data_IF_916988241624
#
_entry.id   IF_916988241624
#
_cell.length_a   1.000
_cell.length_b   1.000
_cell.length_c   1.000
_cell.angle_alpha   90.00
_cell.angle_beta   90.00
_cell.angle_gamma   90.00
#
_symmetry.space_group_name_H-M   'P 1'
#
loop_
_entity.id
_entity.type
_entity.pdbx_description
1 polymer ?
#
# COMPACT_ATOMS: atom_id res chain seq x y z
N UNK A 1 -9.26 10.05 -8.27
CA UNK A 1 -8.74 8.57 -8.09
C UNK A 1 -9.23 8.59 -6.56
N UNK A 2 -9.71 7.10 -6.36
CA UNK A 2 -9.57 6.45 -5.08
C UNK A 2 -8.40 5.29 -4.26
N UNK A 3 -8.25 5.08 -3.44
CA UNK A 3 -7.36 4.11 -2.67
C UNK A 3 -7.97 3.02 -2.30
N UNK A 4 -7.44 2.43 -2.60
CA UNK A 4 -7.71 1.11 -1.36
C UNK A 4 -6.45 0.26 -0.48
N UNK A 5 -6.85 -0.22 0.16
CA UNK A 5 -5.79 -0.44 0.89
C UNK A 5 -6.92 -2.26 1.47
N UNK A 6 -6.13 -3.38 0.95
CA UNK A 6 -6.26 -4.63 1.24
C UNK A 6 -5.79 -5.34 2.34
N UNK A 7 -6.46 -5.14 3.34
CA UNK A 7 -5.71 -5.40 4.79
C UNK A 7 -6.89 -7.16 5.67
N UNK A 8 -6.74 -7.61 4.38
CA UNK A 8 -7.44 -9.12 4.56
C UNK A 8 -6.30 -10.29 5.01
N UNK A 9 -6.92 -11.65 4.88
CA UNK A 9 -6.30 -13.08 5.34
C UNK A 9 -5.97 -13.06 6.44
N UNK A 10 -5.76 -14.62 6.96
CA UNK A 10 -5.68 -14.90 7.85
C UNK A 10 -4.84 -14.64 8.63
N UNK A 11 -3.42 -14.10 7.70
CA UNK A 11 -2.06 -14.32 8.63
C UNK A 11 -1.37 -15.34 9.66
N UNK A 12 -1.63 -16.72 8.40
CA UNK A 12 -1.64 -18.04 9.73
C UNK A 12 -0.03 -18.06 9.64
N UNK A 13 1.10 -17.17 8.80
CA UNK A 13 2.65 -17.15 8.78
C UNK A 13 2.82 -16.04 10.12
N UNK A 14 2.23 -15.82 10.80
CA UNK A 14 2.81 -15.16 11.99
C UNK A 14 2.06 -15.50 12.91
N UNK A 15 1.51 -16.49 13.43
CA UNK A 15 1.17 -17.65 14.54
C UNK A 15 1.94 -17.71 15.67
N UNK A 16 1.82 -17.14 16.88
CA UNK A 16 1.07 -17.22 17.41
C UNK A 16 0.70 -15.36 17.28
N UNK A 17 1.28 -14.42 16.91
CA UNK A 17 1.00 -13.08 17.06
C UNK A 17 -0.49 -13.07 16.71
N UNK A 18 -1.04 -13.45 15.07
CA UNK A 18 -2.55 -13.48 14.41
C UNK A 18 -3.04 -14.14 14.88
N UNK A 19 -3.15 -14.29 16.18
CA UNK A 19 -4.36 -15.49 16.23
C UNK A 19 -5.76 -15.07 17.00
N UNK A 20 -5.19 -12.97 17.72
CA UNK A 20 -5.85 -12.33 18.22
C UNK A 20 -6.20 -11.10 17.63
N UNK A 21 -5.13 -11.04 16.58
CA UNK A 21 -5.74 -9.82 15.87
C UNK A 21 -5.09 -9.83 13.87
N UNK A 22 -5.60 -8.72 13.87
CA UNK A 22 -5.26 -8.91 12.15
C UNK A 22 -3.67 -8.53 12.45
N UNK A 23 -2.84 -8.75 10.97
CA UNK A 23 -1.47 -8.52 10.77
C UNK A 23 -1.29 -7.40 10.41
N UNK A 24 -2.32 -6.54 9.59
CA UNK A 24 -2.20 -5.36 9.68
C UNK A 24 -2.32 -3.94 11.24
N UNK A 25 -2.40 -4.98 12.08
CA UNK A 25 -2.90 -3.97 13.51
C UNK A 25 -1.18 -4.23 14.44
N UNK A 26 -0.23 -5.09 13.97
CA UNK A 26 0.79 -5.34 14.45
C UNK A 26 1.65 -4.32 14.40
N UNK A 27 2.50 -4.30 15.50
CA UNK A 27 3.40 -3.13 15.26
C UNK A 27 4.68 -3.03 14.24
N UNK A 28 5.18 -1.88 13.49
CA UNK A 28 6.29 -1.89 13.07
C UNK A 28 6.87 -0.60 13.62
N UNK A 29 7.75 -1.27 14.60
CA UNK A 29 8.31 -0.21 15.27
C UNK A 29 7.24 0.70 16.08
N UNK A 30 7.56 1.81 15.65
CA UNK A 30 6.72 3.07 16.44
C UNK A 30 5.24 3.07 16.22
N UNK A 31 4.53 2.56 15.31
CA UNK A 31 3.25 2.38 15.09
C UNK A 31 2.42 1.34 14.20
N UNK A 32 1.53 1.01 14.61
CA UNK A 32 0.50 -0.05 13.65
C UNK A 32 1.38 -0.08 12.15
N UNK A 33 1.09 -1.38 11.24
CA UNK A 33 1.45 -1.43 10.01
C UNK A 33 0.88 -0.95 9.11
N UNK A 34 -0.37 -0.82 9.12
CA UNK A 34 -1.59 -0.23 8.42
C UNK A 34 -1.25 1.46 8.19
N UNK A 35 -0.67 2.05 9.53
CA UNK A 35 0.18 3.39 8.81
C UNK A 35 0.57 3.41 7.67
N UNK A 36 1.82 2.58 7.19
CA UNK A 36 2.22 2.56 6.43
C UNK A 36 1.62 2.51 4.81
N UNK A 37 0.96 1.80 4.14
CA UNK A 37 -0.15 1.65 3.12
C UNK A 37 -0.85 2.73 3.39
N UNK A 38 -1.32 3.53 4.52
CA UNK A 38 -2.54 4.31 4.36
C UNK A 38 -1.39 5.81 4.24
N UNK A 39 -0.26 6.12 4.48
CA UNK A 39 0.44 7.19 4.28
C UNK A 39 0.64 6.99 2.73
N UNK A 40 1.28 5.60 2.13
CA UNK A 40 1.37 5.62 1.00
C UNK A 40 0.24 5.91 -0.42
N UNK A 41 -1.20 6.06 -0.10
CA UNK A 41 -2.25 6.36 -0.72
C UNK A 41 -2.38 7.69 -0.44
N UNK A 42 -1.74 8.46 0.60
CA UNK A 42 -1.47 9.79 1.19
C UNK A 42 -0.70 10.61 0.36
N UNK A 43 0.72 9.88 0.33
CA UNK A 43 1.94 10.86 -0.90
C UNK A 43 1.48 10.30 -2.43
N UNK A 44 0.55 9.50 -2.66
CA UNK A 44 -0.07 9.82 -3.79
C UNK A 44 -0.89 10.84 -3.95
N UNK A 45 -1.18 11.41 -2.81
CA UNK A 45 -2.66 12.67 -3.17
C UNK A 45 -3.85 12.08 -3.08
N UNK A 46 -4.23 10.64 -2.43
CA UNK A 46 -5.60 10.00 -2.52
C UNK A 46 -6.15 10.43 -1.60
N UNK A 47 -7.32 11.00 -1.43
CA UNK A 47 -8.49 11.10 -0.02
C UNK A 47 -8.89 10.34 0.63
N UNK A 48 -9.92 10.13 -0.83
CA UNK A 48 -10.68 9.17 -0.31
C UNK A 48 -10.18 7.09 -0.73
N UNK A 49 -10.48 6.50 0.56
CA UNK A 49 -9.71 5.70 0.93
C UNK A 49 -10.53 4.31 1.45
N UNK A 50 -10.48 3.25 0.73
CA UNK A 50 -11.39 2.29 1.28
C UNK A 50 -10.67 1.17 1.64
N UNK A 51 -10.86 0.79 3.07
CA UNK A 51 -10.02 -0.38 4.03
C UNK A 51 -11.17 -1.71 3.91
N UNK A 52 -10.37 -2.70 3.01
CA UNK A 52 -11.32 -3.64 2.87
C UNK A 52 -10.43 -5.09 4.07
N UNK A 53 -11.28 -5.35 4.98
CA UNK A 53 -10.59 -6.31 5.67
C UNK A 53 -11.58 -7.64 5.84
N UNK A 54 -11.14 -8.79 6.95
CA UNK A 54 -11.97 -9.82 7.47
C UNK A 54 -13.10 -9.11 8.12
N UNK A 55 -14.28 -9.89 8.47
CA UNK A 55 -15.17 -9.43 9.59
C UNK A 55 -15.09 -9.33 10.87
N UNK A 56 -14.06 -10.06 11.55
CA UNK A 56 -13.54 -10.09 12.62
C UNK A 56 -12.34 -8.47 12.77
N UNK A 57 -12.11 -8.10 11.67
CA UNK A 57 -10.57 -7.25 11.91
C UNK A 57 -11.39 -5.59 11.45
N UNK A 58 -12.09 -6.17 10.69
CA UNK A 58 -12.91 -4.33 10.35
C UNK A 58 -13.41 -3.48 11.25
N UNK A 59 -14.06 -3.70 12.41
CA UNK A 59 -14.11 -2.92 13.38
C UNK A 59 -12.96 -2.60 14.10
N UNK A 60 -12.06 -3.18 14.34
CA UNK A 60 -10.52 -2.90 15.02
C UNK A 60 -10.23 -1.85 14.20
N UNK A 61 -9.79 -1.39 12.92
CA UNK A 61 -9.58 -0.63 11.82
C UNK A 61 -10.28 0.70 12.17
N UNK A 62 -11.81 0.02 12.33
CA UNK A 62 -12.49 1.38 12.66
C UNK A 62 -12.55 2.16 13.47
N UNK A 63 -12.05 1.39 14.82
CA UNK A 63 -11.81 1.77 16.10
C UNK A 63 -10.05 2.47 16.38
N UNK A 64 -9.49 1.98 15.35
CA UNK A 64 -8.05 2.62 15.23
C UNK A 64 -7.83 3.79 14.70
N UNK A 65 -8.86 4.04 13.20
CA UNK A 65 -8.70 5.25 12.19
C UNK A 65 -9.91 6.18 11.89
N UNK A 66 -10.58 5.47 12.58
CA UNK A 66 -11.93 6.42 13.00
C UNK A 66 -12.93 6.70 11.11
N UNK A 67 -12.86 7.89 11.19
CA UNK A 67 -13.54 8.33 10.04
C UNK A 67 -12.47 8.77 8.77
N UNK A 68 -10.86 8.38 9.04
CA UNK A 68 -10.28 9.61 8.79
C UNK A 68 -9.80 10.92 9.00
N UNK A 69 -11.24 11.53 9.47
CA UNK A 69 -10.86 13.13 9.30
C UNK A 69 -9.44 13.85 10.24
N UNK A 70 -8.71 13.05 10.75
CA UNK A 70 -8.31 13.27 11.89
C UNK A 70 -6.49 13.14 10.60
N UNK A 71 -6.37 12.67 9.68
CA UNK A 71 -5.43 12.65 8.54
C UNK A 71 -5.90 12.97 7.21
N UNK A 72 -7.08 14.26 7.26
CA UNK A 72 -7.52 15.14 6.30
C UNK A 72 -7.78 13.91 4.95
N UNK A 73 -8.26 12.73 5.33
CA UNK A 73 -8.58 11.79 4.73
C UNK A 73 -10.29 11.49 4.95
N UNK A 74 -10.58 10.85 3.92
CA UNK A 74 -12.30 9.81 4.04
C UNK A 74 -11.92 8.48 4.42
N UNK A 75 -11.89 8.05 5.06
CA UNK A 75 -11.95 6.11 5.08
C UNK A 75 -13.39 5.52 5.31
N UNK A 76 -13.38 4.94 3.95
CA UNK A 76 -14.48 3.67 4.25
C UNK A 76 -14.04 2.20 4.49
N UNK A 77 -15.02 1.71 4.81
CA UNK A 77 -14.88 0.29 5.56
C UNK A 77 -15.32 -0.79 4.38
N UNK A 78 -15.01 -1.83 4.15
CA UNK A 78 -15.76 -3.08 3.60
C UNK A 78 -15.35 -4.33 4.24
N UNK A 79 -16.28 -5.07 4.63
CA UNK A 79 -15.82 -6.68 4.86
C UNK A 79 -15.36 -7.46 3.51
N UNK A 80 -14.51 -7.86 3.75
CA UNK A 80 -13.95 -9.15 2.57
C UNK A 80 -14.50 -10.92 2.90
N UNK A 81 -16.04 -11.01 2.71
CA UNK A 81 -16.05 -12.57 2.89
C UNK A 81 -15.11 -13.58 3.10
N UNK A 82 -14.25 -13.73 2.20
CA UNK A 82 -13.35 -15.16 2.11
C UNK A 82 -11.94 -14.49 1.22
N UNK A 83 -10.79 -14.78 1.28
CA UNK A 83 -10.22 -13.96 0.60
C UNK A 83 -9.43 -14.28 -0.73
N UNK A 84 -10.48 -14.81 -1.77
CA UNK A 84 -10.77 -15.05 -2.96
C UNK A 84 -9.75 -14.31 -4.06
N UNK A 85 -8.47 -13.79 -3.40
CA UNK A 85 -7.87 -13.16 -4.30
C UNK A 85 -7.30 -11.65 -4.59
N UNK A 86 -6.62 -10.77 -4.57
CA UNK A 86 -5.92 -10.03 -4.94
C UNK A 86 -7.01 -8.83 -5.54
N UNK A 87 -7.43 -9.60 -6.90
CA UNK A 87 -8.14 -8.75 -7.65
C UNK A 87 -9.93 -8.58 -7.39
N UNK A 88 -10.00 -9.44 -6.09
CA UNK A 88 -11.11 -9.13 -5.42
C UNK A 88 -11.74 -7.91 -4.90
N UNK A 89 -10.68 -7.19 -4.28
CA UNK A 89 -10.51 -5.95 -3.73
C UNK A 89 -11.40 -4.61 -4.82
N UNK A 90 -11.19 -5.32 -5.84
CA UNK A 90 -11.46 -4.16 -7.12
C UNK A 90 -13.03 -4.41 -7.26
N UNK A 91 -13.41 -5.76 -7.35
CA UNK A 91 -15.15 -6.26 -7.01
C UNK A 91 -15.99 -5.60 -6.19
N UNK A 92 -15.49 -5.97 -4.82
CA UNK A 92 -15.64 -5.45 -3.99
C UNK A 92 -15.75 -4.07 -3.44
N UNK A 93 -14.72 -3.19 -3.87
CA UNK A 93 -14.84 -1.67 -4.12
C UNK A 93 -15.62 -1.07 -5.28
N UNK A 94 -15.75 -1.71 -6.45
CA UNK A 94 -17.18 -0.96 -7.13
C UNK A 94 -17.84 -0.27 -7.13
N UNK A 95 -18.97 -0.17 -6.10
CA UNK A 95 -19.54 0.70 -5.37
C UNK A 95 -18.49 2.44 -4.93
N UNK A 96 -17.93 1.50 -4.17
CA UNK A 96 -16.85 3.01 -3.96
C UNK A 96 -15.96 3.78 -4.73
N UNK A 97 -15.83 3.09 -6.02
CA UNK A 97 -14.83 3.04 -6.99
C UNK A 97 -15.76 4.07 -8.11
N UNK A 98 -17.26 3.83 -8.16
CA UNK A 98 -18.05 4.77 -9.16
C UNK A 98 -17.31 4.82 -10.69
N UNK A 99 -16.79 4.18 -10.73
CA UNK A 99 -16.64 4.63 -12.11
C UNK A 99 -15.02 5.35 -12.05
N UNK A 100 -14.39 5.55 -10.98
CA UNK A 100 -13.48 6.77 -10.94
C UNK A 100 -12.13 5.76 -11.29
N UNK A 101 -11.03 5.94 -11.42
CA UNK A 101 -9.67 5.39 -11.03
C UNK A 101 -9.47 4.87 -9.59
N UNK A 102 -8.55 3.46 -9.80
CA UNK A 102 -8.32 2.87 -8.56
C UNK A 102 -6.80 2.74 -8.17
N UNK A 103 -6.49 3.19 -6.80
CA UNK A 103 -5.08 2.64 -6.60
C UNK A 103 -5.78 1.35 -5.48
N UNK A 104 -4.40 0.37 -5.22
CA UNK A 104 -4.57 -0.35 -4.48
C UNK A 104 -3.33 -0.76 -3.85
N UNK A 105 -2.96 -0.74 -2.33
CA UNK A 105 -1.93 -1.07 -2.05
C UNK A 105 -2.39 -2.46 -0.61
N UNK A 106 -1.76 -3.36 -0.48
CA UNK A 106 -1.49 -4.35 -0.02
C UNK A 106 -1.04 -3.49 1.16
N UNK A 107 -1.86 -4.00 2.63
CA UNK A 107 -1.91 -3.73 4.15
C UNK A 107 -0.68 -4.06 4.33
N UNK A 108 -0.04 -4.68 4.20
CA UNK A 108 1.45 -5.06 4.73
C UNK A 108 2.84 -4.69 3.82
N UNK A 109 2.36 -3.91 3.17
CA UNK A 109 3.90 -3.60 2.44
C UNK A 109 4.24 -2.06 3.10
N UNK A 110 5.41 -1.91 2.92
CA UNK A 110 6.18 -1.05 3.60
C UNK A 110 7.14 -0.48 2.58
N UNK A 111 6.84 0.99 1.96
CA UNK A 111 8.13 1.48 1.23
C UNK A 111 8.46 2.45 1.62
N UNK A 112 9.90 2.62 1.50
CA UNK A 112 10.78 3.94 1.74
C UNK A 112 11.76 4.29 0.44
N UNK A 113 11.50 5.71 0.42
CA UNK A 113 12.59 6.22 -0.82
C UNK A 113 12.67 7.46 -1.50
N UNK A 114 13.41 8.39 -1.48
CA UNK A 114 14.13 9.69 -2.15
C UNK A 114 13.06 9.54 -3.16
N UNK A 115 12.28 10.55 -3.44
CA UNK A 115 10.78 11.03 -4.66
C UNK A 115 10.11 10.43 -4.89
N UNK A 116 9.59 9.01 -3.88
CA UNK A 116 8.64 8.48 -3.58
C UNK A 116 7.50 8.99 -4.18
N UNK A 117 7.07 10.03 -3.29
CA UNK A 117 5.66 11.05 -3.99
C UNK A 117 5.57 11.59 -5.49
N UNK A 118 6.56 11.72 -6.00
CA UNK A 118 7.09 12.15 -7.57
C UNK A 118 6.32 11.17 -7.96
N UNK A 119 7.33 9.61 -7.91
CA UNK A 119 6.58 8.27 -8.61
C UNK A 119 5.09 8.07 -8.55
N UNK A 120 4.63 8.19 -7.22
CA UNK A 120 3.29 8.22 -7.35
C UNK A 120 2.48 9.08 -7.99
N UNK A 121 2.95 10.24 -7.72
CA UNK A 121 1.67 11.13 -8.54
C UNK A 121 1.92 10.93 -10.15
N UNK A 122 3.17 10.22 -10.93
CA UNK A 122 2.70 9.89 -11.99
C UNK A 122 2.33 8.64 -12.49
N UNK A 123 2.30 7.94 -11.50
CA UNK A 123 1.01 6.80 -11.70
C UNK A 123 0.20 7.19 -11.28
N UNK A 124 -0.24 8.13 -10.78
CA UNK A 124 -1.90 8.89 -10.50
C UNK A 124 -2.21 9.69 -11.60
N UNK A 125 -1.42 10.31 -12.58
CA UNK A 125 -1.75 10.54 -14.08
C UNK A 125 -1.79 9.95 -14.98
N UNK A 126 -0.88 8.77 -14.97
CA UNK A 126 -0.93 7.89 -16.15
C UNK A 126 -2.35 7.05 -16.05
N UNK A 127 -3.37 6.68 -14.80
CA UNK A 127 -4.28 6.28 -14.87
C UNK A 127 -5.13 7.21 -14.60
N UNK A 128 -5.34 8.28 -14.77
CA UNK A 128 -6.62 9.37 -14.72
C UNK A 128 -6.39 9.93 -16.08
N UNK A 129 -5.14 10.22 -16.62
CA UNK A 129 -5.43 10.97 -17.80
C UNK A 129 -5.00 10.08 -19.14
N UNK A 130 -3.88 9.60 -18.69
CA UNK A 130 -3.34 8.67 -19.98
C UNK A 130 -4.02 7.12 -19.79
N UNK A 131 -5.05 6.88 -19.30
CA UNK A 131 -6.04 5.42 -19.22
C UNK A 131 -4.68 4.46 -19.10
N UNK A 132 -3.72 4.26 -18.76
CA UNK A 132 -2.27 3.26 -18.13
C UNK A 132 -2.46 2.67 -16.82
N UNK A 133 -2.41 1.37 -16.67
CA UNK A 133 -1.96 0.58 -15.36
C UNK A 133 -0.42 0.88 -15.13
N UNK A 134 -0.64 1.20 -13.95
CA UNK A 134 1.22 1.06 -13.41
C UNK A 134 1.53 0.08 -12.19
N UNK A 135 2.29 -0.79 -12.21
CA UNK A 135 2.73 -1.62 -11.28
C UNK A 135 3.82 -0.94 -10.94
N UNK A 136 4.68 -1.66 -9.94
CA UNK A 136 5.64 -1.01 -9.54
C UNK A 136 7.02 -2.55 -9.40
N UNK A 137 7.92 -2.61 -10.07
CA UNK A 137 8.54 -3.80 -9.66
C UNK A 137 9.95 -3.50 -8.64
N UNK A 138 11.10 -4.23 -8.08
CA UNK A 138 11.64 -4.30 -7.35
C UNK A 138 12.27 -5.27 -6.89
N UNK A 139 13.78 -4.78 -7.31
CA UNK A 139 14.51 -6.42 -7.69
C UNK A 139 14.86 -7.17 -6.34
N UNK A 140 14.86 -8.63 -6.37
CA UNK A 140 14.98 -8.98 -5.19
C UNK A 140 15.83 -10.80 -5.71
N UNK A 141 16.27 -11.33 -4.41
CA UNK A 141 17.26 -12.51 -4.74
C UNK A 141 15.76 -13.88 -4.84
N UNK A 142 15.34 -13.57 -4.50
CA UNK A 142 13.88 -15.22 -4.51
C UNK A 142 12.84 -14.31 -4.84
N UNK A 143 12.59 -14.30 -6.55
CA UNK A 143 11.97 -13.84 -7.17
C UNK A 143 10.73 -14.64 -7.26
N UNK A 144 10.57 -16.13 -6.78
CA UNK A 144 9.40 -17.29 -6.95
C UNK A 144 8.34 -17.31 -6.06
N UNK A 145 9.05 -16.22 -5.21
CA UNK A 145 7.68 -15.76 -4.15
C UNK A 145 6.98 -14.73 -4.75
N UNK A 146 6.83 -14.15 -6.00
CA UNK A 146 6.20 -13.32 -5.61
C UNK A 146 5.49 -13.08 -7.73
N UNK A 147 5.05 -12.00 -8.07
CA UNK A 147 4.65 -12.02 -9.20
C UNK A 147 6.17 -11.23 -9.78
N UNK A 148 6.56 -12.00 -10.87
CA UNK A 148 7.69 -11.65 -11.62
C UNK A 148 7.23 -11.05 -13.17
N UNK A 149 7.92 -10.02 -13.38
CA UNK A 149 8.12 -9.18 -14.85
C UNK A 149 8.80 -9.55 -14.88
N UNK A 150 8.79 -9.43 -16.52
CA UNK A 150 10.15 -9.70 -17.64
C UNK A 150 10.01 -8.88 -18.67
N UNK A 151 11.14 -8.30 -19.08
CA UNK A 151 11.93 -7.35 -19.56
C UNK A 151 12.37 -7.69 -21.36
N UNK A 152 11.94 -7.09 -22.24
CA UNK A 152 12.85 -6.98 -23.98
C UNK A 152 14.34 -5.95 -23.39
N UNK A 153 15.13 -6.13 -24.23
CA UNK A 153 16.49 -5.48 -24.67
C UNK A 153 15.87 -3.65 -24.19
N UNK A 154 14.82 -3.58 -24.73
CA UNK A 154 14.73 -2.03 -24.29
C UNK A 154 14.25 -1.55 -23.07
N UNK A 155 13.73 -2.17 -22.15
CA UNK A 155 13.37 -2.49 -20.89
C UNK A 155 11.49 -2.10 -20.86
N UNK A 156 11.13 -2.24 -22.00
CA UNK A 156 9.12 -2.82 -21.69
C UNK A 156 9.16 -4.16 -21.40
N UNK A 157 8.36 -3.99 -20.44
CA UNK A 157 7.73 -5.28 -19.97
C UNK A 157 7.19 -5.93 -20.93
N UNK A 158 7.55 -7.59 -20.75
CA UNK A 158 6.93 -8.28 -22.15
C UNK A 158 5.72 -9.65 -21.82
N UNK A 159 6.07 -10.20 -20.46
CA UNK A 159 5.50 -11.03 -19.39
C UNK A 159 5.77 -10.54 -17.84
N UNK A 160 4.44 -10.81 -17.09
CA UNK A 160 3.95 -11.23 -15.75
C UNK A 160 3.74 -12.45 -15.28
N UNK A 161 4.38 -13.15 -15.22
CA UNK A 161 4.02 -14.60 -14.15
C UNK A 161 3.99 -15.07 -12.60
N UNK A 162 2.49 -15.13 -12.21
CA UNK A 162 2.25 -15.37 -10.44
C UNK A 162 3.59 -16.54 -10.33
N UNK A 163 4.54 -16.42 -9.24
CA UNK A 163 5.07 -17.17 -8.17
C UNK A 163 5.63 -18.49 -9.34
N UNK A 164 6.22 -17.74 -10.28
CA UNK A 164 6.97 -19.14 -11.47
C UNK A 164 7.51 -20.16 -10.97
N UNK A 165 8.01 -21.09 -11.20
CA UNK A 165 9.25 -22.33 -10.91
C UNK A 165 10.63 -21.83 -11.21
N UNK A 166 10.22 -21.03 -12.18
CA UNK A 166 11.65 -20.86 -13.45
C UNK A 166 11.39 -19.10 -13.62
N UNK A 167 11.58 -18.30 -13.05
CA UNK A 167 11.49 -16.58 -12.72
C UNK A 167 12.38 -16.59 -14.41
N UNK A 168 12.07 -15.25 -14.80
CA UNK A 168 12.36 -15.12 -16.31
C UNK A 168 13.62 -13.58 -15.82
N UNK A 169 12.89 -13.27 -14.48
CA UNK A 169 13.77 -11.58 -14.28
C UNK A 169 13.63 -11.98 -12.71
N UNK A 170 14.43 -11.26 -11.68
CA UNK A 170 14.54 -10.81 -10.23
C UNK A 170 13.57 -9.86 -10.09
N UNK A 171 13.16 -9.22 -10.84
CA UNK A 171 12.05 -8.42 -10.73
C UNK A 171 10.65 -8.81 -10.12
N UNK A 172 10.56 -8.58 -8.74
CA UNK A 172 9.16 -8.66 -8.21
C UNK A 172 8.45 -7.98 -8.28
N UNK A 173 6.70 -7.79 -8.90
CA UNK A 173 5.92 -6.90 -8.91
C UNK A 173 5.14 -6.84 -7.33
N UNK A 174 5.75 -5.18 -6.99
CA UNK A 174 5.24 -5.18 -5.67
C UNK A 174 3.40 -4.85 -4.91
N UNK A 175 3.59 -5.44 -3.88
CA UNK A 175 1.68 -4.81 -3.23
C UNK A 175 1.27 -3.61 -3.57
N UNK A 176 1.48 -2.19 -4.57
CA UNK A 176 1.39 -1.31 -5.12
C UNK A 176 0.65 -1.30 -6.81
N UNK A 177 -0.63 -1.13 -7.01
CA UNK A 177 -0.89 -1.06 -7.88
C UNK A 177 -1.88 0.19 -8.35
N UNK A 178 -1.64 0.74 -9.48
CA UNK A 178 -2.37 1.90 -9.95
C UNK A 178 -3.04 2.05 -11.23
N UNK A 179 -4.35 2.06 -11.24
CA UNK A 179 -5.49 1.37 -13.18
C UNK A 179 -5.91 2.58 -12.86
N UNK A 180 -6.40 2.54 -13.94
CA UNK A 180 -7.53 3.63 -14.87
C UNK A 180 -8.96 3.41 -14.54
N UNK A 181 -9.75 4.24 -14.91
CA UNK A 181 -11.27 3.69 -14.72
C UNK A 181 -11.69 2.78 -15.02
N UNK A 182 -12.69 2.03 -14.95
CA UNK A 182 -13.28 1.05 -15.22
C UNK A 182 -12.26 -0.36 -14.62
N UNK A 183 -10.97 -0.57 -13.56
CA UNK A 183 -10.61 -1.47 -13.42
C UNK A 183 -11.86 -2.80 -12.51
N UNK A 184 -12.55 -2.28 -11.87
CA UNK A 184 -13.92 -2.91 -11.00
C UNK A 184 -14.05 -3.86 -12.27
N UNK A 185 -14.81 -3.56 -13.22
CA UNK A 185 -15.26 -4.52 -14.44
C UNK A 185 -14.35 -5.41 -14.90
N UNK A 186 -12.94 -4.90 -15.41
CA UNK A 186 -12.39 -5.76 -15.89
C UNK A 186 -11.65 -6.57 -14.83
N UNK A 187 -11.60 -6.19 -13.10
CA UNK A 187 -11.50 -7.40 -12.15
C UNK A 187 -12.55 -8.47 -12.69
N UNK A 188 -13.61 -8.33 -12.72
CA UNK A 188 -14.89 -9.47 -12.37
C UNK A 188 -14.31 -10.17 -14.06
N UNK A 189 -13.64 -9.91 -15.15
CA UNK A 189 -13.44 -10.83 -16.09
C UNK A 189 -12.40 -11.60 -15.36
N UNK A 190 -11.63 -11.54 -14.77
CA UNK A 190 -10.60 -12.69 -14.29
C UNK A 190 -11.22 -13.52 -13.79
N UNK A 191 -10.58 -15.10 -13.55
CA UNK A 191 -11.42 -16.06 -13.41
C UNK A 191 -10.28 -16.89 -12.80
N UNK A 192 -10.66 -17.45 -11.52
CA UNK A 192 -9.50 -17.98 -10.57
C UNK A 192 -8.42 -19.03 -11.29
N UNK A 193 -7.35 -18.78 -10.64
CA UNK A 193 -6.24 -19.26 -10.74
C UNK A 193 -6.49 -21.01 -10.68
N UNK A 194 -5.40 -21.65 -10.55
CA UNK A 194 -5.53 -23.19 -10.06
C UNK A 194 -5.16 -22.97 -8.57
N UNK A 195 -5.10 -22.38 -7.87
CA UNK A 195 -5.32 -22.33 -6.54
C UNK A 195 -6.54 -21.33 -5.79
N UNK A 196 -7.09 -21.22 -6.86
CA UNK A 196 -8.49 -20.98 -6.47
C UNK A 196 -8.64 -18.96 -6.34
N UNK A 197 -7.93 -18.01 -6.55
CA UNK A 197 -7.77 -17.32 -5.95
C UNK A 197 -8.23 -16.49 -7.21
N UNK A 198 -8.63 -15.24 -7.11
CA UNK A 198 -8.61 -14.27 -8.49
C UNK A 198 -7.28 -13.62 -8.22
N UNK A 199 -6.55 -14.06 -9.08
CA UNK A 199 -4.96 -13.27 -9.26
C UNK A 199 -5.06 -12.16 -9.76
N UNK A 200 -4.34 -11.34 -8.98
CA UNK A 200 -3.62 -9.24 -9.52
C UNK A 200 -3.07 -9.29 -10.69
N UNK A 201 -2.05 -10.55 -10.51
CA UNK A 201 -1.52 -11.14 -11.69
C UNK A 201 -2.12 -11.26 -13.44
N UNK A 202 -2.85 -12.12 -13.03
CA UNK A 202 -3.57 -11.74 -14.54
C UNK A 202 -4.55 -10.51 -14.85
N UNK A 203 -5.13 -9.69 -13.58
CA UNK A 203 -5.51 -8.72 -13.89
C UNK A 203 -4.47 -7.26 -14.79
N UNK A 204 -3.25 -7.64 -14.07
CA UNK A 204 -2.12 -7.25 -14.56
C UNK A 204 -1.68 -7.30 -16.25
N UNK A 205 -1.66 -8.59 -16.56
CA UNK A 205 -1.61 -9.27 -17.83
C UNK A 205 -2.75 -8.88 -19.01
N UNK A 206 -4.34 -8.64 -18.29
CA UNK A 206 -5.19 -8.20 -19.41
C UNK A 206 -4.67 -6.79 -19.72
N UNK A 207 -4.07 -5.94 -18.89
CA UNK A 207 -3.52 -4.93 -19.32
C UNK A 207 -2.02 -4.40 -19.97
N UNK A 208 -1.16 -5.79 -19.40
CA UNK A 208 -0.32 -6.20 -20.60
C UNK A 208 -0.51 -6.67 -21.75
N UNK A 209 -0.98 -6.88 -22.49
CA UNK A 209 -1.66 -7.14 -23.28
C UNK A 209 -2.22 -6.55 -24.17
N UNK A 210 -3.09 -5.45 -23.57
CA UNK A 210 -3.42 -3.90 -24.17
C UNK A 210 -2.49 -3.35 -24.95
N UNK A 211 -1.04 -3.50 -24.43
CA UNK A 211 -0.50 -2.09 -24.54
C UNK A 211 -0.20 -0.91 -23.09
N UNK A 212 -1.25 -1.25 -22.33
CA UNK A 212 -1.23 -0.47 -21.63
C UNK A 212 -1.00 -0.16 -19.55
N UNK A 213 0.06 -1.31 -19.66
CA UNK A 213 0.45 -1.49 -18.45
C UNK A 213 2.33 -0.77 -18.19
N UNK A 214 2.39 -0.03 -17.72
CA UNK A 214 3.59 0.34 -16.96
C UNK A 214 4.45 0.01 -15.90
N UNK A 215 5.25 -0.34 -16.59
CA UNK A 215 6.61 -0.83 -15.03
C UNK A 215 7.23 -0.03 -14.38
N UNK A 216 7.02 0.79 -13.47
CA UNK A 216 8.11 1.65 -12.58
C UNK A 216 8.90 0.93 -11.46
N UNK A 217 10.22 0.82 -12.12
CA UNK A 217 10.95 0.23 -11.36
C UNK A 217 11.78 0.89 -10.43
N UNK A 218 11.22 0.62 -9.15
CA UNK A 218 12.09 0.94 -7.58
C UNK A 218 13.42 0.62 -7.34
N UNK A 219 14.50 1.82 -8.35
CA UNK A 219 15.98 1.74 -8.15
C UNK A 219 16.30 1.21 -6.92
N UNK A 220 17.90 1.77 -6.71
CA UNK A 220 18.75 2.07 -5.57
C UNK A 220 18.27 3.00 -4.79
N UNK A 221 18.23 2.79 -3.60
CA UNK A 221 18.10 3.85 -2.75
C UNK A 221 16.56 3.75 -2.47
N UNK A 222 15.47 3.16 -2.75
CA UNK A 222 14.33 2.52 -2.28
C UNK A 222 14.81 1.22 -1.78
N UNK A 223 13.76 1.06 -0.57
CA UNK A 223 13.09 -0.38 0.37
C UNK A 223 11.48 -0.54 -0.34
N UNK A 224 11.68 -1.62 -0.54
CA UNK A 224 10.63 -2.40 -0.46
C UNK A 224 10.34 -3.45 0.38
N UNK A 225 9.45 -3.57 1.93
CA UNK A 225 9.65 -4.53 2.73
C UNK A 225 8.30 -5.53 2.81
N UNK A 226 8.06 -6.72 2.20
CA UNK A 226 6.79 -7.60 2.66
C UNK A 226 6.97 -7.95 4.13
N UNK A 227 6.11 -7.64 5.02
CA UNK A 227 5.99 -8.02 6.62
C UNK A 227 5.26 -9.39 6.63
N UNK A 228 5.15 -10.29 5.51
CA UNK A 228 4.45 -11.61 5.38
C UNK A 228 4.97 -12.30 6.35
N UNK A 229 6.24 -12.73 7.14
CA UNK A 229 6.68 -13.34 8.05
C UNK A 229 7.46 -12.95 9.19
N UNK A 230 7.68 -14.02 10.43
CA UNK A 230 8.40 -13.09 11.57
C UNK A 230 9.79 -12.34 11.17
N UNK A 231 10.46 -12.89 10.41
CA UNK A 231 12.08 -12.56 10.35
C UNK A 231 11.54 -11.52 9.13
N UNK A 232 10.63 -10.79 8.16
CA UNK A 232 10.75 -10.12 7.87
C UNK A 232 9.35 -8.69 8.54
N UNK A 233 8.69 -9.23 9.25
CA UNK A 233 8.46 -8.31 10.13
C UNK A 233 9.23 -7.64 11.42
N UNK A 234 10.26 -8.64 12.04
CA UNK A 234 11.78 -7.80 12.73
C UNK A 234 12.43 -7.20 11.82
N UNK A 235 12.62 -7.82 10.53
CA UNK A 235 13.46 -6.59 9.63
C UNK A 235 13.14 -5.12 9.53
N UNK A 236 11.46 -5.47 8.87
CA UNK A 236 11.28 -3.82 8.78
C UNK A 236 11.08 -3.03 9.92
N UNK A 237 10.85 -3.83 11.43
CA UNK A 237 10.92 -2.73 12.30
C UNK A 237 12.17 -2.21 12.69
N UNK A 238 13.65 -3.38 12.41
CA UNK A 238 14.70 -2.46 12.66
C UNK A 238 15.08 -1.79 11.34
N UNK A 239 14.61 -2.00 10.23
CA UNK A 239 15.01 -0.84 9.23
C UNK A 239 14.22 0.67 9.61
N UNK A 240 13.30 0.35 9.78
CA UNK A 240 12.26 1.69 10.21
C UNK A 240 12.89 2.52 11.23
N UNK A 241 12.95 1.65 12.39
CA UNK A 241 13.97 2.42 13.53
C UNK A 241 15.49 3.10 13.14
N UNK A 242 16.48 2.39 12.47
CA UNK A 242 17.44 2.57 12.20
C UNK A 242 17.16 3.93 11.04
N UNK A 243 16.63 4.16 10.20
CA UNK A 243 16.00 5.16 9.52
C UNK A 243 16.10 6.62 9.96
N UNK A 244 14.63 6.39 10.78
CA UNK A 244 13.62 6.84 11.69
C UNK A 244 14.55 7.87 12.76
N UNK A 245 16.03 6.80 13.58
CA UNK A 245 17.02 7.72 14.23
C UNK A 245 18.11 8.56 13.73
N UNK A 246 18.55 7.94 12.40
CA UNK A 246 19.38 8.56 11.94
C UNK A 246 18.80 9.67 11.16
N UNK A 247 17.95 10.00 10.29
CA UNK A 247 17.40 11.08 9.73
C UNK A 247 16.37 12.19 10.81
N UNK A 248 16.39 11.79 12.05
CA UNK A 248 15.69 12.92 12.75
C UNK A 248 14.04 12.51 11.88
N UNK A 249 13.39 12.03 11.36
CA UNK A 249 12.11 12.17 10.76
C UNK A 249 11.47 10.57 11.24
N UNK A 250 9.83 11.07 10.22
CA UNK A 250 9.09 9.31 10.79
C UNK A 250 8.95 9.05 9.39
N UNK A 251 9.24 7.72 9.46
CA UNK A 251 8.74 7.06 8.09
C UNK A 251 7.13 7.04 8.13
N UNK A 252 6.30 7.58 7.43
CA UNK A 252 4.19 6.99 7.51
C UNK A 252 4.04 7.94 7.86
N UNK A 253 3.86 8.35 8.27
CA UNK A 253 3.28 9.40 9.47
C UNK A 253 2.31 9.93 8.77
N UNK A 254 0.55 9.86 8.65
CA UNK A 254 -0.18 10.04 8.22
C UNK A 254 -0.19 11.51 8.53
N UNK A 255 -0.48 11.95 10.14
CA UNK A 255 -1.10 13.50 10.32
C UNK A 255 0.40 14.70 9.96
N UNK A 256 1.49 14.03 9.86
CA UNK A 256 2.63 14.70 9.33
C UNK A 256 2.56 14.98 7.20
N UNK A 257 1.89 13.98 7.39
CA UNK A 257 1.71 14.48 5.80
C UNK A 257 0.67 14.90 5.13
N UNK A 258 -0.78 14.77 5.91
CA UNK A 258 -1.66 15.27 5.33
C UNK A 258 -1.28 17.02 5.74
N UNK A 259 -0.72 17.52 6.91
CA UNK A 259 -0.05 18.72 7.80
C UNK A 259 0.35 19.50 6.52
N UNK A 260 2.04 18.52 6.16
CA UNK A 260 2.77 19.05 4.78
C UNK A 260 1.75 18.94 3.27
N UNK A 261 0.69 18.62 3.19
CA UNK A 261 -0.38 18.88 1.59
C UNK A 261 -1.06 19.65 2.61
N UNK A 262 -1.43 20.61 3.29
CA UNK A 262 -2.24 21.45 3.66
C UNK A 262 -3.97 20.97 3.79
N UNK A 263 -3.81 19.15 4.18
CA UNK A 263 -4.88 18.69 4.38
C UNK A 263 -5.85 18.87 6.02
N UNK A 264 -4.88 18.82 6.68
CA UNK A 264 -5.00 19.62 8.03
C UNK A 264 -4.44 20.99 8.43
N UNK A 265 -5.18 21.70 9.30
CA UNK A 265 -3.93 22.60 9.68
C UNK A 265 -2.79 22.68 11.10
N UNK A 266 -2.37 23.27 11.65
CA UNK A 266 -1.72 23.43 12.97
C UNK A 266 -2.48 23.20 14.42
N UNK A 267 -3.58 23.66 14.60
CA UNK A 267 -4.25 23.16 15.38
C UNK A 267 -4.62 21.36 15.68
N UNK A 268 -5.59 21.04 14.22
CA UNK A 268 -5.69 19.67 14.49
C UNK A 268 -4.52 18.67 14.31
N UNK A 269 -3.38 19.35 14.03
CA UNK A 269 -1.80 18.26 14.47
C UNK A 269 -1.20 17.93 15.47
N UNK A 270 -1.92 19.84 16.63
CA UNK A 270 -1.49 19.59 17.90
C UNK A 270 -2.49 18.99 18.67
N UNK A 271 -3.72 18.96 18.16
CA UNK A 271 -4.75 17.67 18.75
C UNK A 271 -4.24 16.36 18.81
N UNK A 272 -3.89 15.97 17.38
CA UNK A 272 -3.41 14.46 17.16
C UNK A 272 -1.78 14.36 18.24
N UNK A 273 -1.21 15.18 18.31
CA UNK A 273 0.41 15.02 19.07
C UNK A 273 -0.23 14.85 20.63
N UNK A 274 -1.58 15.69 21.20
CA UNK A 274 -1.83 15.80 22.36
C UNK A 274 -2.18 14.16 22.96
N UNK A 275 -3.28 13.76 21.78
CA UNK A 275 -3.43 12.18 21.76
C UNK A 275 -2.48 11.47 22.26
N UNK A 276 -1.37 11.18 21.21
CA UNK A 276 -0.48 10.59 21.47
C UNK A 276 0.47 10.89 22.80
N UNK A 277 0.11 11.53 23.48
CA UNK A 277 1.31 12.19 24.89
C UNK A 277 2.76 12.61 24.62
N UNK A 278 3.07 11.76 25.52
CA UNK A 278 4.44 11.44 25.69
C UNK A 278 5.12 10.83 25.22
N UNK A 279 4.98 9.93 23.97
CA UNK A 279 5.14 8.83 22.90
C UNK A 279 6.04 9.89 22.32
N UNK A 280 7.04 9.33 21.41
CA UNK A 280 7.70 9.15 20.44
C UNK A 280 7.16 10.25 19.60
N UNK A 281 6.26 9.33 19.02
CA UNK A 281 5.84 9.73 18.17
C UNK A 281 4.51 10.80 18.12
N UNK A 282 4.25 11.37 19.13
CA UNK A 282 3.29 12.45 19.39
C UNK A 282 4.29 13.55 19.74
N UNK A 283 5.81 13.21 20.39
CA UNK A 283 6.87 14.26 19.85
C UNK A 283 7.04 15.12 19.11
N UNK A 284 7.27 13.63 18.09
CA UNK A 284 7.65 14.21 16.46
C UNK A 284 6.27 15.19 16.13
N UNK A 285 5.18 14.65 16.13
CA UNK A 285 4.18 15.60 15.41
C UNK A 285 4.01 17.46 16.31
N UNK A 286 4.16 17.33 17.62
CA UNK A 286 4.49 18.30 17.90
C UNK A 286 5.39 19.16 17.22
N UNK A 287 7.05 18.64 17.47
CA UNK A 287 7.99 19.89 16.65
C UNK A 287 7.65 19.70 15.40
N UNK A 288 6.98 19.03 14.12
CA UNK A 288 6.60 19.23 13.20
C UNK A 288 5.92 20.88 13.12
N UNK A 289 4.52 20.58 13.94
CA UNK A 289 3.74 21.71 14.14
C UNK A 289 4.20 22.91 14.46
N UNK A 290 5.51 22.64 15.31
CA UNK A 290 6.25 23.78 16.07
C UNK A 290 7.41 24.21 14.69
N UNK A 291 7.22 23.72 13.15
CA UNK A 291 8.02 23.99 12.73
C UNK A 291 9.54 23.44 12.70
N UNK A 292 10.04 22.80 13.65
CA UNK A 292 11.19 22.12 14.31
C UNK A 292 11.77 21.13 13.34
N UNK A 293 11.00 20.22 12.82
CA UNK A 293 11.14 19.34 11.09
C UNK A 293 11.51 19.62 10.13
N UNK A 294 12.62 19.54 9.64
CA UNK A 294 12.39 19.88 8.17
C UNK A 294 11.91 18.49 7.30
N UNK A 295 11.49 18.42 6.03
CA UNK A 295 10.69 17.21 5.62
C UNK A 295 11.24 17.67 3.92
#
# INVERSE_FOLDING_TARGET
>A
MKGIILAGGAGTRLYPLTMVTSKQLLPVYDKPMIYYPLSTLMLAGIKDILIISTPVDTPRFEGLLGDGSQFGVNLSYKVQPSPDGLAQAFILGEEFLAGEAGAMVLGDNIFYGNGFSKILKTAVEDAEVNGRATVFGYYVPDPERFGVVAFDEEGRATSIEEKPVNPKSNYAVTGLYFYPAGVDKKAKEVKPSARGELEITTLNEMYLNEGKLDVQLLGRGFAWLDTGTMDSLVEAADFVQMIEKRQGIKISAPEEIAFRYGWIDKEKLLVSAERYGKSPYGQHLKAVAEGKVRG
#
